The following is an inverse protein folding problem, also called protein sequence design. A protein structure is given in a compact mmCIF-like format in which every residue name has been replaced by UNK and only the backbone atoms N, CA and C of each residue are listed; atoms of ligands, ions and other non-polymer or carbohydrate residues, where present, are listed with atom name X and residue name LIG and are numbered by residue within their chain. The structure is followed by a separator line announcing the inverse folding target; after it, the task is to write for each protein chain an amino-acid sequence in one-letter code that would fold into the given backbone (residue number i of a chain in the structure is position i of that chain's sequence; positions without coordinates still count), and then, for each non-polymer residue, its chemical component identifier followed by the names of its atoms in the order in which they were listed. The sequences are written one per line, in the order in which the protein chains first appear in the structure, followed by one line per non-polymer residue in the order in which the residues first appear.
data_IF_192147984878
#
_entry.id   IF_192147984878
#
_cell.length_a   1.000
_cell.length_b   1.000
_cell.length_c   1.000
_cell.angle_alpha   90.00
_cell.angle_beta   90.00
_cell.angle_gamma   90.00
#
_symmetry.space_group_name_H-M   'P 1'
#
loop_
_entity.id
_entity.type
_entity.pdbx_description
1 polymer ?
#
# COMPACT_ATOMS: atom_id res chain seq x y z
N UNK A 1 -17.97 25.65 9.87
CA UNK A 1 -18.90 24.58 9.38
C UNK A 1 -17.66 23.48 9.27
N UNK A 2 -17.41 22.55 10.35
CA UNK A 2 -16.18 21.55 10.16
C UNK A 2 -17.26 20.37 9.35
N UNK A 3 -16.98 20.15 8.31
CA UNK A 3 -17.19 19.20 7.64
C UNK A 3 -16.18 18.02 7.91
N UNK A 4 -17.22 17.36 8.48
CA UNK A 4 -16.58 15.73 8.71
C UNK A 4 -16.41 14.89 7.78
N UNK A 5 -14.93 14.98 7.11
CA UNK A 5 -14.57 13.76 6.56
C UNK A 5 -15.06 12.73 6.76
N UNK A 6 -16.02 12.35 6.43
CA UNK A 6 -16.86 11.13 6.81
C UNK A 6 -15.17 9.91 6.61
N UNK A 7 -15.38 9.05 7.29
CA UNK A 7 -14.21 7.85 7.71
C UNK A 7 -14.45 7.62 6.45
N UNK A 8 -13.05 7.52 5.54
CA UNK A 8 -13.04 6.66 3.98
C UNK A 8 -13.39 5.53 4.61
N UNK A 9 -13.96 4.73 3.42
CA UNK A 9 -14.56 3.28 3.97
C UNK A 9 -13.45 2.31 3.22
N UNK A 10 -11.82 2.87 2.66
CA UNK A 10 -10.99 2.16 2.44
C UNK A 10 -10.47 2.56 3.49
N UNK A 11 -9.73 1.50 4.27
CA UNK A 11 -8.87 1.59 5.70
C UNK A 11 -7.30 1.12 5.31
N UNK A 12 -7.10 0.58 4.33
CA UNK A 12 -5.71 0.34 3.39
C UNK A 12 -5.52 0.10 2.33
N UNK A 13 -4.68 -0.26 1.78
CA UNK A 13 -4.26 -0.77 0.54
C UNK A 13 -2.96 -1.85 0.63
N UNK A 14 -3.12 -2.99 0.31
CA UNK A 14 -1.58 -3.99 0.51
C UNK A 14 -1.20 -4.51 -0.70
N UNK A 15 -0.27 -4.66 -0.96
CA UNK A 15 0.14 -4.95 -2.18
C UNK A 15 1.27 -5.74 -1.69
N UNK A 16 0.87 -7.46 -2.35
CA UNK A 16 1.75 -8.30 -1.86
C UNK A 16 2.56 -9.41 -3.41
N UNK A 17 3.89 -9.10 -3.80
CA UNK A 17 4.62 -10.04 -4.35
C UNK A 17 3.61 -11.31 -4.66
N UNK A 18 3.30 -11.89 -5.99
CA UNK A 18 2.91 -13.40 -5.88
C UNK A 18 3.52 -13.52 -7.63
N UNK A 19 3.56 -14.87 -7.41
CA UNK A 19 4.40 -15.87 -8.62
C UNK A 19 3.38 -16.26 -9.57
N UNK A 20 3.67 -15.54 -10.56
CA UNK A 20 3.24 -15.93 -11.79
C UNK A 20 4.43 -16.38 -12.76
N UNK A 21 4.18 -17.98 -13.75
CA UNK A 21 5.15 -18.24 -14.71
C UNK A 21 5.56 -17.53 -15.21
N UNK A 22 5.27 -16.82 -16.43
CA UNK A 22 5.74 -15.38 -17.23
C UNK A 22 5.92 -14.40 -16.58
N UNK A 23 5.89 -13.36 -15.79
CA UNK A 23 6.31 -12.20 -15.40
C UNK A 23 6.08 -11.97 -13.99
N UNK A 24 7.43 -10.79 -13.47
CA UNK A 24 6.81 -10.42 -11.71
C UNK A 24 4.95 -9.91 -11.79
N UNK A 25 4.17 -10.24 -10.78
CA UNK A 25 2.77 -9.85 -11.05
C UNK A 25 3.01 -9.51 -9.39
N UNK A 26 2.03 -8.42 -8.91
CA UNK A 26 1.74 -8.24 -7.71
C UNK A 26 0.06 -8.56 -7.07
N UNK A 27 -0.30 -8.99 -6.18
CA UNK A 27 -1.52 -9.06 -5.89
C UNK A 27 -1.70 -7.91 -4.78
N UNK A 28 -3.32 -6.84 -5.30
CA UNK A 28 -3.38 -5.45 -4.88
C UNK A 28 -5.06 -5.77 -3.82
N UNK A 29 -4.66 -5.75 -2.82
CA UNK A 29 -5.83 -5.81 -1.60
C UNK A 29 -6.19 -4.52 -1.13
N UNK A 30 -7.70 -4.16 -1.74
CA UNK A 30 -8.29 -2.99 -0.81
C UNK A 30 -9.05 -3.85 0.13
N UNK A 31 -8.56 -2.82 1.11
CA UNK A 31 -9.16 -3.50 2.80
C UNK A 31 -9.76 -2.40 3.11
N UNK A 32 -11.14 -2.76 3.06
CA UNK A 32 -12.56 -1.29 3.88
C UNK A 32 -13.07 -1.82 5.19
N UNK A 33 -13.32 -0.65 5.55
CA UNK A 33 -13.65 -0.45 6.76
C UNK A 33 -14.50 -1.40 7.65
N UNK A 34 -15.86 -1.42 6.94
CA UNK A 34 -16.97 -2.02 7.19
C UNK A 34 -16.64 -3.73 7.10
N UNK A 35 -17.29 -4.21 7.71
CA UNK A 35 -17.17 -6.03 7.75
C UNK A 35 -17.71 -6.40 6.56
N UNK A 36 -19.28 -5.67 6.55
CA UNK A 36 -19.75 -6.07 5.48
C UNK A 36 -19.69 -6.15 4.25
N UNK A 37 -18.64 -5.34 3.91
CA UNK A 37 -17.94 -5.17 2.43
C UNK A 37 -16.44 -6.11 2.16
N UNK A 38 -16.75 -6.85 0.90
CA UNK A 38 -15.80 -7.66 1.21
C UNK A 38 -14.29 -6.92 0.56
N UNK A 39 -13.24 -7.53 1.28
CA UNK A 39 -12.10 -7.03 0.60
C UNK A 39 -11.82 -7.20 -1.15
N UNK A 40 -11.24 -6.87 -1.53
CA UNK A 40 -11.26 -6.68 -3.13
C UNK A 40 -9.88 -7.01 -3.61
N UNK A 41 -9.30 -8.18 -4.26
CA UNK A 41 -7.96 -8.20 -4.75
C UNK A 41 -7.98 -8.32 -6.34
N UNK A 42 -6.83 -7.54 -6.80
CA UNK A 42 -6.62 -7.75 -8.25
C UNK A 42 -5.24 -7.56 -8.26
N UNK A 43 -5.13 -9.13 -9.61
CA UNK A 43 -3.51 -8.97 -9.84
C UNK A 43 -2.99 -8.06 -10.92
N UNK A 44 -2.03 -7.18 -10.50
CA UNK A 44 -1.46 -6.21 -11.45
C UNK A 44 -0.36 -6.72 -11.51
N UNK A 45 0.65 -6.17 -12.70
CA UNK A 45 2.15 -5.82 -12.60
C UNK A 45 2.33 -4.79 -11.76
N UNK A 46 3.88 -4.90 -11.60
CA UNK A 46 4.64 -4.17 -10.87
C UNK A 46 4.16 -2.62 -10.82
N UNK A 47 4.16 -1.98 -12.66
CA UNK A 47 3.75 -0.90 -12.73
C UNK A 47 2.62 -0.13 -12.92
N UNK A 48 1.50 -1.16 -12.90
CA UNK A 48 0.45 -0.79 -13.14
C UNK A 48 -0.22 -0.60 -11.43
N UNK A 49 0.48 -1.69 -10.27
CA UNK A 49 0.09 -1.10 -9.42
C UNK A 49 0.99 0.04 -8.43
N UNK A 50 1.93 0.89 -9.23
CA UNK A 50 2.18 1.85 -8.88
C UNK A 50 1.57 2.65 -9.13
N UNK A 51 0.56 2.96 -10.30
CA UNK A 51 0.13 3.56 -10.58
C UNK A 51 -1.34 3.90 -9.70
N UNK A 52 -1.94 2.62 -9.58
CA UNK A 52 -3.02 2.78 -8.19
C UNK A 52 -2.01 3.39 -6.91
N UNK A 53 -1.33 3.01 -6.31
CA UNK A 53 -0.65 3.63 -5.62
C UNK A 53 -0.39 5.28 -4.93
N UNK A 54 -0.29 6.12 -6.10
CA UNK A 54 0.01 7.31 -6.83
C UNK A 54 -1.45 7.71 -6.42
N UNK A 55 -2.26 7.43 -7.30
CA UNK A 55 -3.43 7.92 -7.23
C UNK A 55 -4.25 8.14 -5.76
N UNK A 56 -3.72 7.19 -4.54
CA UNK A 56 -4.54 7.46 -3.46
C UNK A 56 -2.86 8.11 -2.53
N UNK A 57 -2.33 8.44 -2.73
CA UNK A 57 -0.97 9.11 -2.67
C UNK A 57 -1.71 10.85 -2.18
N UNK A 58 -1.83 11.47 -1.03
CA UNK A 58 -1.77 12.42 -0.85
C UNK A 58 -3.89 13.03 -0.57
N UNK A 59 -4.33 12.11 -1.54
CA UNK A 59 -6.15 11.69 -1.65
C UNK A 59 -6.38 10.99 -0.53
N UNK A 60 -6.09 9.51 -0.20
CA UNK A 60 -6.55 8.79 1.06
C UNK A 60 -5.54 8.60 1.70
N UNK A 61 -4.25 8.91 1.25
CA UNK A 61 -3.26 8.13 2.61
C UNK A 61 -1.63 9.16 2.41
N UNK A 62 -1.56 9.42 3.16
CA UNK A 62 -0.04 10.62 3.71
C UNK A 62 1.41 9.21 3.76
N UNK A 63 1.63 7.89 3.82
CA UNK A 63 2.44 7.45 3.98
C UNK A 63 2.20 5.75 3.43
N UNK A 64 3.03 5.40 2.85
CA UNK A 64 3.68 4.36 2.22
C UNK A 64 4.88 3.33 3.12
N UNK A 65 4.35 2.43 3.50
CA UNK A 65 5.27 1.43 4.17
C UNK A 65 5.85 -0.12 3.09
N UNK A 66 7.00 0.23 2.99
CA UNK A 66 7.94 -1.04 2.19
C UNK A 66 8.34 -2.12 3.35
N UNK A 67 8.09 -2.95 3.52
CA UNK A 67 8.83 -4.47 4.00
C UNK A 67 9.87 -5.06 3.41
N UNK A 68 11.24 -5.20 3.03
CA UNK A 68 12.11 -6.09 2.38
C UNK A 68 12.75 -6.84 3.13
N UNK A 69 13.74 -7.44 3.05
CA UNK A 69 14.66 -8.90 3.82
C UNK A 69 15.71 -7.82 4.32
N UNK A 70 16.36 -6.81 3.57
CA UNK A 70 17.41 -5.64 4.06
C UNK A 70 16.75 -4.63 4.89
N UNK A 71 15.86 -3.83 4.76
CA UNK A 71 15.11 -2.98 6.13
C UNK A 71 14.12 -2.60 5.07
N UNK A 72 13.49 -1.96 6.44
CA UNK A 72 11.66 -1.95 6.17
C UNK A 72 12.04 0.05 5.61
N UNK A 73 11.25 0.37 4.79
CA UNK A 73 11.24 1.59 3.96
C UNK A 73 10.09 2.61 4.29
N UNK A 74 10.34 3.84 4.74
CA UNK A 74 8.43 3.84 5.12
C UNK A 74 8.95 5.55 4.53
N UNK A 75 8.03 5.83 3.35
CA UNK A 75 7.64 7.14 2.61
C UNK A 75 6.23 7.74 3.19
N UNK A 76 6.58 9.06 3.64
CA UNK A 76 5.50 10.23 3.85
C UNK A 76 5.27 11.10 3.30
N UNK A 77 4.07 11.60 3.03
CA UNK A 77 4.57 12.89 2.21
C UNK A 77 3.38 13.30 2.86
N UNK A 78 3.26 14.94 2.98
CA UNK A 78 2.51 15.68 3.38
C UNK A 78 1.32 16.29 2.68
N UNK A 79 0.67 17.39 3.03
CA UNK A 79 -0.40 17.72 2.45
C UNK A 79 0.18 19.09 1.08
N UNK A 80 1.32 19.13 1.46
CA UNK A 80 1.68 20.08 1.01
C UNK A 80 2.65 19.67 -0.66
N UNK A 81 2.75 18.22 -0.12
CA UNK A 81 3.80 17.69 -1.54
C UNK A 81 5.01 17.35 -1.35
N UNK A 82 5.42 17.81 0.47
CA UNK A 82 6.99 17.50 0.51
C UNK A 82 6.89 15.72 1.30
N UNK A 83 7.76 15.34 0.69
CA UNK A 83 7.81 13.98 0.85
C UNK A 83 9.52 13.51 1.29
N UNK A 84 9.46 12.50 2.55
CA UNK A 84 10.52 12.02 3.47
C UNK A 84 10.58 10.62 3.16
N UNK A 85 11.40 10.36 3.44
CA UNK A 85 11.94 8.71 3.42
C UNK A 85 13.00 8.59 4.81
N UNK A 86 12.25 7.66 5.34
CA UNK A 86 12.74 7.06 6.72
C UNK A 86 13.69 5.51 6.24
N UNK A 87 14.24 4.64 6.68
CA UNK A 87 14.87 3.29 6.87
C UNK A 87 15.23 2.62 8.34
N UNK A 88 14.69 1.72 8.79
CA UNK A 88 14.60 1.06 10.05
C UNK A 88 15.59 -0.45 9.58
N UNK A 89 15.43 -0.78 10.26
CA UNK A 89 16.01 -2.56 10.32
C UNK A 89 14.69 -3.34 10.05
N UNK A 90 14.75 -4.15 9.43
CA UNK A 90 13.57 -5.46 9.03
C UNK A 90 12.99 -5.71 9.53
N UNK A 91 11.81 -5.62 9.70
CA UNK A 91 10.59 -6.36 11.20
C UNK A 91 10.63 -7.71 10.09
N UNK A 92 10.75 -7.99 9.22
CA UNK A 92 10.33 -9.60 8.29
C UNK A 92 11.38 -10.43 7.92
N UNK A 93 12.16 -10.66 9.28
CA UNK A 93 13.51 -11.86 8.96
C UNK A 93 13.14 -13.13 8.35
N UNK A 94 12.09 -13.75 8.34
CA UNK A 94 11.74 -15.29 7.83
C UNK A 94 10.44 -15.13 6.79
N UNK A 95 11.00 -15.05 5.20
CA UNK A 95 10.69 -14.91 4.64
C UNK A 95 9.90 -16.17 4.17
N UNK A 96 8.81 -16.32 4.18
CA UNK A 96 8.00 -17.59 3.27
C UNK A 96 7.56 -16.94 1.77
N UNK A 97 8.29 -18.06 0.61
CA UNK A 97 8.30 -17.60 -0.58
C UNK A 97 6.71 -17.56 -0.98
N UNK A 98 6.56 -16.68 -1.23
CA UNK A 98 5.13 -16.16 -2.16
C UNK A 98 3.84 -16.95 -2.88
#
# INVERSE_FOLDING_TARGET
MAKTIGKPELKNIFIRPIYSDDEFMVLLKYRYRLRETEDIEEELTLVESLDVVKSHLKSSFLSVLLFTTEKDVVFKVNKKGIGSISESSPTFKNVTQA
#
